data_IF_452379505393
#
_entry.id   IF_452379505393
#
_cell.length_a   1.000
_cell.length_b   1.000
_cell.length_c   1.000
_cell.angle_alpha   90.00
_cell.angle_beta   90.00
_cell.angle_gamma   90.00
#
_symmetry.space_group_name_H-M   'P 1'
#
loop_
_entity.id
_entity.type
_entity.pdbx_description
1 polymer ?
#
# COMPACT_ATOMS: atom_id res chain seq x y z
N UNK A 1 4.65 31.27 21.43
CA UNK A 1 5.98 29.58 20.79
C UNK A 1 5.50 29.59 18.87
N UNK A 2 6.20 30.03 18.70
CA UNK A 2 6.31 29.85 17.02
C UNK A 2 6.42 28.44 16.67
N UNK A 3 5.57 27.60 16.52
CA UNK A 3 5.78 26.18 15.93
C UNK A 3 6.70 26.56 14.41
N UNK A 4 7.49 26.46 14.33
CA UNK A 4 8.64 25.98 13.27
C UNK A 4 8.11 24.62 12.63
N UNK A 5 6.89 24.85 11.51
CA UNK A 5 7.09 23.26 11.03
C UNK A 5 7.88 23.05 9.80
N UNK A 6 8.37 22.00 9.90
CA UNK A 6 9.56 21.51 8.81
C UNK A 6 8.50 20.60 7.87
N UNK A 7 8.06 21.86 7.07
CA UNK A 7 6.88 21.12 5.85
C UNK A 7 8.06 20.14 4.44
N UNK A 8 7.74 19.38 4.87
CA UNK A 8 8.04 18.32 2.97
C UNK A 8 7.39 19.00 2.31
N UNK A 9 7.76 19.86 0.76
CA UNK A 9 7.41 19.83 -0.36
C UNK A 9 5.69 19.44 -0.82
N UNK A 10 5.48 18.56 -0.62
CA UNK A 10 4.09 17.76 -1.13
C UNK A 10 2.88 18.03 0.24
N UNK A 11 3.67 17.88 1.75
CA UNK A 11 2.44 18.55 2.83
C UNK A 11 2.68 20.41 2.64
N UNK A 12 3.52 20.68 2.31
CA UNK A 12 3.14 22.29 1.83
C UNK A 12 2.14 22.47 0.88
N UNK A 13 1.94 21.96 -0.49
CA UNK A 13 1.48 21.79 -1.74
C UNK A 13 0.21 21.57 -1.11
N UNK A 14 -0.14 20.15 -0.26
CA UNK A 14 -1.46 20.03 -0.02
C UNK A 14 -2.38 21.29 1.11
N UNK A 15 -1.01 21.73 2.18
CA UNK A 15 -1.46 22.90 3.17
C UNK A 15 -1.92 24.07 2.39
N UNK A 16 -1.42 24.44 1.46
CA UNK A 16 -1.88 25.56 0.28
C UNK A 16 -2.89 25.74 0.08
N UNK A 17 -3.30 24.15 -0.86
CA UNK A 17 -4.56 24.39 -1.17
C UNK A 17 -5.73 23.63 -0.34
N UNK A 18 -5.61 23.05 0.36
CA UNK A 18 -6.98 21.83 0.63
C UNK A 18 -6.84 22.55 3.02
N UNK A 19 -5.53 23.56 3.41
CA UNK A 19 -5.80 23.56 4.76
C UNK A 19 -5.04 22.74 5.76
N UNK A 20 -5.35 22.34 6.99
CA UNK A 20 -4.73 21.90 7.58
C UNK A 20 -4.37 20.22 7.64
N UNK A 21 -3.50 19.55 7.84
CA UNK A 21 -3.12 18.30 7.97
C UNK A 21 -3.64 17.58 9.75
N UNK A 22 -4.60 17.02 9.97
CA UNK A 22 -5.01 16.99 11.00
C UNK A 22 -3.53 15.83 12.16
N UNK A 23 -3.53 15.99 13.22
CA UNK A 23 -2.67 14.86 14.04
C UNK A 23 -3.15 13.85 13.83
N UNK A 24 -2.13 12.85 13.42
CA UNK A 24 -1.89 11.59 12.91
C UNK A 24 -2.30 10.79 11.19
N UNK A 25 -2.88 11.92 11.07
CA UNK A 25 -2.94 12.04 9.12
C UNK A 25 -1.59 12.32 8.74
N UNK A 26 -1.12 11.27 7.35
CA UNK A 26 -0.38 11.67 6.40
C UNK A 26 -0.89 11.95 5.42
N UNK A 27 -0.01 12.56 3.79
CA UNK A 27 0.17 12.83 2.64
C UNK A 27 0.38 12.03 2.28
N UNK A 28 -0.28 11.21 1.46
CA UNK A 28 -0.01 9.71 0.53
C UNK A 28 0.04 10.66 -0.75
N UNK A 29 0.43 9.96 -1.63
CA UNK A 29 1.25 9.88 -3.30
C UNK A 29 0.23 8.85 -3.96
N UNK A 30 -1.00 9.37 -4.40
CA UNK A 30 -2.11 8.65 -4.99
C UNK A 30 -0.93 8.19 -6.32
N UNK A 31 -0.13 8.95 -7.29
CA UNK A 31 0.09 8.23 -8.32
C UNK A 31 1.56 7.67 -8.10
N UNK A 32 2.21 7.14 -6.77
CA UNK A 32 3.49 6.98 -6.41
C UNK A 32 4.89 7.38 -6.36
N UNK A 33 4.52 8.65 -7.55
CA UNK A 33 5.60 9.52 -7.66
C UNK A 33 5.91 9.98 -6.46
N UNK A 34 7.09 10.30 -5.61
CA UNK A 34 7.33 10.00 -4.27
C UNK A 34 7.87 12.32 -4.89
N UNK A 35 8.46 12.58 -5.89
CA UNK A 35 8.92 13.91 -5.67
C UNK A 35 7.28 14.40 -6.78
N UNK A 36 6.18 14.35 -6.63
CA UNK A 36 4.94 14.88 -7.48
C UNK A 36 4.78 15.82 -5.82
N UNK A 37 4.33 17.27 -6.50
CA UNK A 37 3.64 17.96 -5.84
C UNK A 37 2.30 18.45 -5.63
N UNK A 38 1.62 17.60 -7.26
CA UNK A 38 0.57 18.12 -7.95
C UNK A 38 -0.61 17.74 -6.56
N UNK A 39 -1.45 18.86 -6.00
CA UNK A 39 -2.16 18.45 -4.57
C UNK A 39 -3.77 17.66 -4.91
N UNK A 40 -4.06 17.34 -6.34
CA UNK A 40 -4.52 16.48 -6.63
C UNK A 40 -4.49 14.83 -7.09
N UNK A 41 -2.94 14.35 -6.72
CA UNK A 41 -2.37 13.62 -6.88
C UNK A 41 -2.00 13.14 -4.96
N UNK A 42 -2.19 13.91 -4.22
CA UNK A 42 -2.40 13.85 -2.72
C UNK A 42 -3.41 13.51 -2.44
N UNK A 43 -3.45 12.71 -1.20
CA UNK A 43 -4.67 12.90 -0.31
C UNK A 43 -4.04 12.45 1.28
N UNK A 44 -4.83 12.84 2.17
CA UNK A 44 -5.27 12.58 3.38
C UNK A 44 -5.13 11.06 3.92
N UNK A 45 -4.08 10.38 4.78
CA UNK A 45 -4.60 9.16 5.04
C UNK A 45 -4.22 9.14 6.43
N UNK A 46 -4.66 7.61 7.00
CA UNK A 46 -4.06 7.11 8.31
C UNK A 46 -2.83 6.50 7.95
N UNK A 47 -1.92 6.25 8.76
CA UNK A 47 -0.43 5.24 8.27
C UNK A 47 -0.84 3.92 7.71
N UNK A 48 -2.24 3.19 8.37
CA UNK A 48 -2.64 1.99 7.77
C UNK A 48 -2.97 2.21 6.39
N UNK A 49 -4.04 3.17 5.87
CA UNK A 49 -3.91 3.44 4.27
C UNK A 49 -3.34 3.46 3.99
N UNK A 50 -1.51 4.56 4.14
CA UNK A 50 -0.89 4.89 3.59
C UNK A 50 0.08 3.71 3.08
N UNK A 51 -0.05 2.47 4.34
CA UNK A 51 0.49 1.17 4.29
C UNK A 51 -0.30 0.46 3.16
N UNK A 52 -1.32 0.18 2.85
CA UNK A 52 -2.09 -0.21 2.10
C UNK A 52 -1.72 -0.12 0.07
N UNK A 53 -1.36 1.48 -0.21
CA UNK A 53 -1.00 1.94 -1.22
C UNK A 53 0.45 1.79 -1.56
N UNK A 54 0.70 0.70 -2.04
CA UNK A 54 2.20 0.13 -2.64
C UNK A 54 1.78 -0.62 -4.03
N UNK A 55 2.73 0.07 -5.05
CA UNK A 55 2.90 -0.62 -6.02
C UNK A 55 4.28 -2.27 -5.97
N UNK A 56 3.13 -3.22 -6.03
CA UNK A 56 4.07 -4.62 -6.52
C UNK A 56 4.48 -4.91 -4.77
N UNK A 57 5.33 -6.01 -4.38
CA UNK A 57 5.55 -6.71 -3.54
C UNK A 57 6.65 -5.79 -2.53
N UNK A 58 6.94 -6.22 -1.33
CA UNK A 58 8.20 -5.42 -0.97
C UNK A 58 9.96 -5.94 -1.58
N UNK A 59 10.56 -5.12 -1.32
CA UNK A 59 11.95 -5.39 -1.69
C UNK A 59 12.65 -6.29 -1.17
N UNK A 60 12.22 -7.12 -0.32
CA UNK A 60 12.94 -7.95 0.97
C UNK A 60 11.97 -8.98 0.92
N UNK A 61 10.80 -9.15 0.20
CA UNK A 61 9.53 -10.26 0.33
C UNK A 61 9.11 -10.46 -0.92
N UNK A 62 10.00 -10.38 -2.17
CA UNK A 62 9.52 -10.33 -3.42
C UNK A 62 10.32 -11.38 -4.06
N UNK A 63 10.47 -12.73 -3.48
CA UNK A 63 11.35 -14.07 -4.57
C UNK A 63 10.19 -14.83 -5.24
N UNK A 64 8.51 -14.40 -5.81
CA UNK A 64 7.88 -14.99 -6.54
C UNK A 64 7.94 -13.69 -7.21
N UNK A 65 8.22 -12.34 -7.48
CA UNK A 65 7.76 -11.03 -7.83
C UNK A 65 6.46 -11.12 -7.73
N UNK A 66 5.36 -11.48 -6.88
CA UNK A 66 4.65 -11.34 -6.73
C UNK A 66 3.89 -10.85 -5.26
N UNK A 67 3.32 -9.90 -5.51
CA UNK A 67 2.66 -9.03 -3.50
C UNK A 67 1.99 -10.31 -2.87
N UNK A 68 2.27 -10.68 -1.95
CA UNK A 68 1.97 -11.49 -1.16
C UNK A 68 1.68 -13.06 -1.04
N UNK A 69 2.79 -13.40 -1.97
CA UNK A 69 2.75 -14.78 -2.92
C UNK A 69 4.34 -15.03 -2.54
N UNK A 70 4.19 -16.51 -2.13
CA UNK A 70 5.50 -17.33 -1.53
C UNK A 70 5.45 -18.84 -2.00
N UNK A 71 6.80 -19.35 -2.30
CA UNK A 71 6.46 -20.87 -2.42
C UNK A 71 6.72 -21.44 -1.53
N UNK A 72 6.12 -22.28 -1.08
CA UNK A 72 6.14 -23.02 -0.20
C UNK A 72 6.36 -25.07 -0.17
N UNK A 73 8.18 -24.75 0.03
CA UNK A 73 8.15 -26.10 0.14
C UNK A 73 7.53 -27.29 0.36
N UNK A 74 7.47 -27.57 1.77
CA UNK A 74 7.16 -28.14 2.48
C UNK A 74 5.32 -29.14 2.15
N UNK A 75 4.78 -28.07 1.32
CA UNK A 75 3.36 -28.26 0.38
C UNK A 75 3.32 -28.24 -0.71
N UNK A 76 4.17 -27.94 -1.51
CA UNK A 76 4.60 -27.61 -2.84
C UNK A 76 4.19 -26.75 -3.26
N UNK A 77 3.30 -25.87 -3.51
CA UNK A 77 2.41 -24.89 -3.39
C UNK A 77 2.57 -23.68 -3.40
N UNK A 78 2.05 -22.89 -4.20
CA UNK A 78 2.11 -21.03 -4.21
C UNK A 78 1.40 -20.86 -2.78
N UNK A 79 1.83 -20.30 -1.63
CA UNK A 79 1.02 -20.28 -0.81
C UNK A 79 0.47 -18.32 -0.80
N UNK A 80 -0.90 -18.04 -1.36
CA UNK A 80 -1.19 -16.53 -1.40
C UNK A 80 -1.64 -16.00 0.33
N UNK A 81 -0.95 -14.75 0.29
CA UNK A 81 -1.43 -14.23 1.66
C UNK A 81 -1.44 -12.51 1.73
N UNK A 82 -2.12 -12.14 2.45
CA UNK A 82 -2.06 -10.72 2.80
C UNK A 82 -2.47 -10.26 4.12
N UNK A 83 -1.55 -8.31 4.96
CA UNK A 83 -1.70 -8.52 5.86
C UNK A 83 -2.50 -7.38 5.83
N UNK A 84 -3.69 -7.44 7.44
CA UNK A 84 -4.52 -6.52 7.48
C UNK A 84 -4.60 -6.52 8.86
N UNK A 85 -4.60 -4.85 9.57
CA UNK A 85 -4.82 -4.60 10.98
C UNK A 85 -3.21 -5.45 11.33
N UNK A 86 -2.51 -5.79 11.39
CA UNK A 86 -1.10 -6.25 12.06
C UNK A 86 -1.40 -7.93 11.71
N UNK A 87 -2.42 -8.66 11.18
CA UNK A 87 -2.59 -9.66 11.15
C UNK A 87 -2.77 -10.36 9.75
N UNK A 88 -1.65 -11.71 9.65
CA UNK A 88 -1.62 -11.72 8.44
C UNK A 88 -3.03 -13.09 7.78
N UNK A 89 -3.25 -13.18 6.86
CA UNK A 89 -4.13 -13.69 6.36
C UNK A 89 -3.72 -14.63 5.27
N UNK A 90 -4.01 -16.29 5.51
CA UNK A 90 -4.01 -17.13 4.60
C UNK A 90 -5.45 -16.86 3.26
N UNK A 91 -5.10 -16.50 2.14
CA UNK A 91 -5.72 -16.82 1.15
C UNK A 91 -5.62 -18.06 0.54
N UNK A 92 -4.88 -18.86 0.53
CA UNK A 92 -4.84 -20.25 -0.23
C UNK A 92 -3.64 -20.63 -0.61
N UNK A 93 -3.66 -21.93 -1.03
CA UNK A 93 -2.73 -22.63 -1.63
C UNK A 93 -3.01 -23.06 -3.03
N UNK A 94 -1.77 -22.69 -4.07
CA UNK A 94 -2.27 -22.83 -5.92
C UNK A 94 -0.83 -23.63 -6.10
N UNK A 95 -1.42 -24.39 -7.49
CA UNK A 95 -0.40 -25.09 -8.11
C UNK A 95 0.10 -23.90 -9.02
N UNK A 96 -0.42 -22.81 -9.11
CA UNK A 96 0.18 -21.82 -10.64
C UNK A 96 0.47 -20.31 -9.50
N UNK A 97 1.38 -19.42 -10.02
CA UNK A 97 1.99 -18.52 -9.47
C UNK A 97 0.58 -17.50 -9.46
N UNK A 98 0.77 -17.37 -11.06
CA UNK A 98 -0.62 -16.31 -11.17
C UNK A 98 -1.76 -16.07 -10.89
N UNK A 99 -2.33 -17.20 -10.91
CA UNK A 99 -3.68 -17.89 -9.84
C UNK A 99 -3.48 -17.40 -8.38
N UNK A 100 -2.74 -17.89 -7.82
CA UNK A 100 -2.42 -16.99 -6.51
C UNK A 100 -1.68 -15.61 -6.33
N UNK A 101 -1.06 -15.16 -7.58
CA UNK A 101 -1.27 -13.40 -7.19
C UNK A 101 -2.35 -13.03 -7.60
N UNK A 102 -3.63 -13.72 -8.40
CA UNK A 102 -4.62 -12.75 -8.70
C UNK A 102 -6.21 -13.19 -7.31
N UNK A 103 -5.87 -13.90 -6.57
CA UNK A 103 -6.07 -14.68 -5.17
C UNK A 103 -5.89 -13.60 -4.33
N UNK A 104 -4.37 -13.76 -3.97
CA UNK A 104 -3.94 -12.49 -3.39
C UNK A 104 -4.68 -10.61 -3.43
N UNK A 105 -4.54 -10.65 -4.85
CA UNK A 105 -5.03 -9.28 -5.19
C UNK A 105 -6.07 -9.10 -4.70
N UNK A 106 -7.43 -10.06 -5.27
CA UNK A 106 -8.45 -10.29 -4.88
C UNK A 106 -9.10 -9.74 -3.45
N UNK A 107 -8.15 -11.18 -2.51
CA UNK A 107 -8.49 -10.06 -1.17
C UNK A 107 -7.90 -9.36 -0.69
N UNK A 108 -6.90 -8.74 -1.05
CA UNK A 108 -6.42 -7.16 -0.57
C UNK A 108 -7.98 -6.39 -1.13
N UNK A 109 -8.05 -6.09 -2.18
CA UNK A 109 -9.30 -5.30 -2.55
C UNK A 109 -10.61 -5.52 -1.86
N UNK A 110 -10.91 -6.37 -1.02
CA UNK A 110 -11.74 -6.37 -0.41
C UNK A 110 -11.86 -5.93 0.75
N UNK A 111 -10.84 -5.62 1.40
CA UNK A 111 -10.55 -5.65 3.06
C UNK A 111 -9.37 -4.20 3.00
N UNK A 112 -8.88 -3.69 1.64
CA UNK A 112 -8.04 -2.37 1.55
C UNK A 112 -8.56 -1.02 0.73
N UNK A 113 -8.44 -0.21 1.40
CA UNK A 113 -9.38 1.29 0.75
C UNK A 113 -8.45 1.60 -0.13
N UNK A 114 -7.13 1.94 -0.10
CA UNK A 114 -6.14 2.50 -0.15
C UNK A 114 -5.19 2.01 -1.26
N UNK A 115 -5.61 0.86 -2.40
CA UNK A 115 -5.27 0.39 -2.65
C UNK A 115 -5.25 -0.10 -4.48
N UNK A 116 -4.82 1.30 -4.47
CA UNK A 116 -5.07 2.03 -5.95
C UNK A 116 -4.47 0.62 -7.48
N UNK A 117 -3.27 0.64 -6.98
CA UNK A 117 -2.63 0.03 -8.09
C UNK A 117 -3.10 -1.62 -8.49
N UNK A 118 -3.46 -2.18 -7.06
CA UNK A 118 -4.30 -3.17 -7.98
C UNK A 118 -5.31 -3.52 -7.97
N UNK A 119 -6.13 -2.05 -8.43
CA UNK A 119 -7.68 -1.99 -8.67
C UNK A 119 -7.79 -1.99 -10.81
N UNK A 120 -6.79 -1.87 -11.03
CA UNK A 120 -6.82 -1.83 -12.65
C UNK A 120 -5.68 -3.32 -12.67
#
# INVERSE_FOLDING_TARGET
MQVVFFWSSHRLSWFLKYGDIPPGMLVDHKCHNTLCVNPSHLRLVTPKQNSENREGPAITRNSSGKRGVRWNPQVGKWHACYSHNGKAHCVGFFDDLEEAAEAARRARNKVFTHNDADRF
#
